data_IF_661004704049
#
_entry.id   IF_661004704049
#
_cell.length_a   1.000
_cell.length_b   1.000
_cell.length_c   1.000
_cell.angle_alpha   90.00
_cell.angle_beta   90.00
_cell.angle_gamma   90.00
#
_symmetry.space_group_name_H-M   'P 1'
#
loop_
_entity.id
_entity.type
_entity.pdbx_description
1 polymer ?
#
# COMPACT_ATOMS: atom_id res chain seq x y z
N UNK A 1 1.24 -23.92 -19.06
CA UNK A 1 0.81 -24.41 -17.34
C UNK A 1 1.31 -22.87 -16.65
N UNK A 2 2.56 -22.53 -16.45
CA UNK A 2 2.80 -21.45 -15.30
C UNK A 2 2.24 -19.97 -15.46
N UNK A 3 2.60 -19.63 -16.64
CA UNK A 3 1.68 -18.18 -17.21
C UNK A 3 -0.08 -17.88 -17.02
N UNK A 4 -0.43 -19.19 -16.52
CA UNK A 4 -2.02 -19.41 -17.04
C UNK A 4 -2.19 -19.37 -15.54
N UNK A 5 -1.75 -20.04 -14.26
CA UNK A 5 -1.81 -20.27 -13.24
C UNK A 5 -1.77 -19.24 -12.58
N UNK A 6 -0.80 -18.16 -13.09
CA UNK A 6 -0.45 -16.95 -12.29
C UNK A 6 -1.76 -15.87 -12.93
N UNK A 7 -2.29 -16.45 -13.81
CA UNK A 7 -3.79 -15.17 -14.19
C UNK A 7 -4.60 -16.03 -13.79
N UNK A 8 -5.11 -17.15 -13.30
CA UNK A 8 -5.48 -17.31 -12.49
C UNK A 8 -5.50 -16.79 -10.69
N UNK A 9 -4.38 -16.90 -9.92
CA UNK A 9 -4.48 -16.25 -8.88
C UNK A 9 -4.83 -14.71 -8.65
N UNK A 10 -4.75 -14.20 -10.02
CA UNK A 10 -4.89 -12.44 -10.11
C UNK A 10 -6.26 -12.15 -10.09
N UNK A 11 -6.62 -13.66 -11.10
CA UNK A 11 -8.18 -13.41 -11.30
C UNK A 11 -9.09 -13.89 -9.50
N UNK A 12 -8.64 -14.61 -8.57
CA UNK A 12 -9.11 -15.00 -7.47
C UNK A 12 -8.58 -12.96 -6.94
N UNK A 13 -7.45 -13.13 -6.46
CA UNK A 13 -7.43 -11.52 -5.66
C UNK A 13 -8.65 -10.63 -6.49
N UNK A 14 -8.43 -10.39 -7.62
CA UNK A 14 -9.67 -9.65 -8.38
C UNK A 14 -11.06 -9.57 -7.80
N UNK A 15 -11.67 -11.03 -7.73
CA UNK A 15 -12.39 -11.70 -6.95
C UNK A 15 -12.93 -11.41 -5.50
N UNK A 16 -11.87 -11.31 -4.86
CA UNK A 16 -11.52 -10.93 -3.52
C UNK A 16 -12.16 -9.41 -3.72
N UNK A 17 -11.42 -8.51 -4.36
CA UNK A 17 -12.26 -7.03 -4.42
C UNK A 17 -13.22 -6.65 -4.88
N UNK A 18 -13.74 -7.47 -5.89
CA UNK A 18 -15.07 -7.41 -6.21
C UNK A 18 -16.11 -7.49 -5.36
N UNK A 19 -15.82 -8.65 -4.89
CA UNK A 19 -16.35 -9.24 -3.66
C UNK A 19 -16.76 -8.14 -2.23
N UNK A 20 -15.75 -7.56 -1.87
CA UNK A 20 -15.70 -6.31 -1.26
C UNK A 20 -16.78 -5.44 -1.42
N UNK A 21 -16.33 -4.84 -2.58
CA UNK A 21 -16.99 -3.23 -3.09
C UNK A 21 -18.66 -4.13 -3.47
N UNK A 22 -18.89 -5.71 -3.60
CA UNK A 22 -20.65 -5.42 -3.68
C UNK A 22 -21.21 -5.93 -2.43
N UNK A 23 -20.41 -6.08 -1.18
CA UNK A 23 -21.34 -5.77 -0.05
C UNK A 23 -21.55 -4.60 0.51
N UNK A 24 -20.61 -3.79 0.09
CA UNK A 24 -21.03 -2.12 0.57
C UNK A 24 -22.11 -1.76 -0.46
N UNK A 25 -22.09 -1.62 -1.90
CA UNK A 25 -22.97 -1.69 -2.59
C UNK A 25 -24.09 -1.73 -2.93
N UNK A 26 -24.19 -2.93 -1.71
CA UNK A 26 -25.65 -3.90 -1.96
C UNK A 26 -26.02 -3.97 -0.49
N UNK A 27 -25.09 -3.44 0.56
CA UNK A 27 -25.73 -3.59 1.76
C UNK A 27 -25.67 -5.03 2.64
N UNK A 28 -25.46 -5.14 3.91
CA UNK A 28 -25.86 -6.74 4.31
C UNK A 28 -26.26 -7.37 4.67
N UNK A 29 -27.78 -6.73 4.35
CA UNK A 29 -29.65 -7.24 4.38
C UNK A 29 -29.30 -8.58 3.37
N UNK A 30 -29.19 -8.48 2.27
CA UNK A 30 -29.16 -9.54 1.74
C UNK A 30 -28.64 -10.46 1.75
N UNK A 31 -29.48 -11.61 1.28
CA UNK A 31 -28.86 -13.32 1.92
C UNK A 31 -27.07 -14.00 1.66
N UNK A 32 -26.66 -12.91 0.59
CA UNK A 32 -25.63 -13.48 -0.78
C UNK A 32 -24.27 -12.55 0.42
N UNK A 33 -24.85 -11.26 0.45
CA UNK A 33 -24.34 -10.37 1.13
C UNK A 33 -23.76 -10.29 2.56
N UNK A 34 -24.97 -10.94 3.14
CA UNK A 34 -25.37 -11.19 5.00
C UNK A 34 -24.22 -12.37 4.91
N UNK A 35 -24.37 -13.36 4.09
CA UNK A 35 -22.97 -14.77 3.92
C UNK A 35 -21.83 -14.34 3.55
N UNK A 36 -21.64 -13.35 2.80
CA UNK A 36 -20.27 -12.99 2.65
C UNK A 36 -19.55 -12.37 3.73
N UNK A 37 -20.27 -11.69 4.17
CA UNK A 37 -19.72 -10.15 5.65
C UNK A 37 -19.27 -11.60 6.52
N UNK A 38 -20.17 -12.39 6.79
CA UNK A 38 -20.43 -13.20 7.99
C UNK A 38 -19.45 -14.35 8.16
N UNK A 39 -18.66 -14.70 7.05
CA UNK A 39 -17.81 -15.73 6.68
C UNK A 39 -16.51 -15.26 6.03
N UNK A 40 -16.36 -13.36 5.92
CA UNK A 40 -15.35 -12.83 4.65
C UNK A 40 -13.86 -13.69 5.31
N UNK A 41 -13.41 -13.61 6.97
CA UNK A 41 -12.35 -14.10 6.73
C UNK A 41 -11.99 -15.60 6.16
N UNK A 42 -12.85 -16.56 6.43
CA UNK A 42 -12.85 -17.84 5.80
C UNK A 42 -13.27 -17.77 4.33
N UNK A 43 -13.82 -16.67 3.85
CA UNK A 43 -14.02 -16.78 2.14
C UNK A 43 -12.20 -15.76 1.23
N UNK A 44 -11.93 -15.35 2.49
CA UNK A 44 -10.53 -14.56 2.01
C UNK A 44 -9.19 -15.72 2.17
N UNK A 45 -9.24 -16.24 3.37
CA UNK A 45 -8.39 -17.77 3.73
C UNK A 45 -8.47 -18.72 2.76
N UNK A 46 -9.52 -18.92 2.13
CA UNK A 46 -9.56 -19.99 1.42
C UNK A 46 -8.85 -19.44 -0.20
N UNK A 47 -9.42 -18.29 -0.73
CA UNK A 47 -8.71 -17.44 -1.76
C UNK A 47 -7.24 -17.36 -1.72
N UNK A 48 -6.39 -17.25 -0.51
CA UNK A 48 -5.18 -16.66 -0.23
C UNK A 48 -4.58 -18.29 -0.14
N UNK A 49 -4.90 -19.24 -0.01
CA UNK A 49 -4.72 -20.52 -0.04
C UNK A 49 -4.65 -21.28 -1.39
N UNK A 50 -4.98 -20.61 -1.95
CA UNK A 50 -5.96 -21.28 -3.56
C UNK A 50 -4.92 -20.37 -4.11
N UNK A 51 -4.47 -18.80 -3.97
CA UNK A 51 -3.07 -18.16 -4.74
C UNK A 51 -1.87 -18.41 -4.13
N UNK A 52 -1.82 -19.10 -3.40
CA UNK A 52 -0.66 -19.38 -3.02
C UNK A 52 0.23 -21.01 -3.42
N UNK A 53 -1.09 -21.81 -3.46
CA UNK A 53 -1.04 -23.10 -4.29
C UNK A 53 -0.81 -23.50 -5.64
N UNK A 54 -1.40 -22.32 -6.10
CA UNK A 54 -1.43 -22.35 -7.37
C UNK A 54 0.24 -21.21 -8.17
N UNK A 55 1.24 -20.95 -7.01
CA UNK A 55 2.07 -20.37 -7.40
C UNK A 55 3.17 -21.42 -6.74
N UNK A 56 3.03 -22.22 -5.46
CA UNK A 56 3.75 -22.51 -5.27
C UNK A 56 5.38 -22.99 -5.26
N UNK A 57 5.71 -23.00 -6.37
CA UNK A 57 6.83 -23.40 -7.45
C UNK A 57 7.63 -21.97 -7.94
N UNK A 58 6.86 -20.85 -7.34
CA UNK A 58 7.89 -19.41 -7.83
C UNK A 58 8.16 -19.30 -6.56
N UNK A 59 7.66 -19.45 -5.21
CA UNK A 59 7.97 -19.09 -3.94
C UNK A 59 9.27 -19.01 -3.48
N UNK A 60 10.93 -17.91 -3.52
CA UNK A 60 11.55 -17.83 -2.99
C UNK A 60 11.59 -18.08 -1.69
N UNK A 61 12.96 -18.29 -0.93
CA UNK A 61 12.91 -18.70 0.68
C UNK A 61 12.36 -17.62 1.18
N UNK A 62 12.95 -16.12 1.02
CA UNK A 62 12.10 -15.35 1.69
C UNK A 62 10.70 -15.07 1.60
N UNK A 63 9.63 -15.60 0.55
CA UNK A 63 8.41 -15.96 0.54
C UNK A 63 8.20 -16.91 1.48
N UNK A 64 8.71 -18.24 1.43
CA UNK A 64 8.12 -19.58 2.09
C UNK A 64 8.52 -19.30 3.81
N UNK A 65 10.06 -18.04 4.21
CA UNK A 65 9.67 -17.81 5.06
C UNK A 65 8.55 -16.66 5.43
N UNK A 66 8.01 -15.91 4.66
CA UNK A 66 6.86 -15.36 5.40
C UNK A 66 5.36 -16.03 5.46
N UNK A 67 5.97 -16.88 5.22
CA UNK A 67 4.67 -18.19 5.18
C UNK A 67 4.61 -18.83 6.87
N UNK A 68 6.33 -19.24 6.89
CA UNK A 68 6.60 -19.39 8.03
C UNK A 68 6.16 -18.61 9.24
N UNK A 69 6.72 -17.50 8.70
CA UNK A 69 5.75 -16.11 10.03
C UNK A 69 4.92 -15.92 10.14
N UNK A 70 3.54 -15.64 9.34
CA UNK A 70 2.04 -16.23 9.59
C UNK A 70 1.46 -17.28 10.00
N UNK A 71 2.34 -18.66 9.66
CA UNK A 71 1.73 -19.38 10.62
C UNK A 71 2.46 -19.93 12.27
N UNK A 72 3.45 -19.31 12.27
CA UNK A 72 4.00 -19.17 13.74
C UNK A 72 3.50 -18.01 14.53
N UNK A 73 2.45 -16.86 13.75
CA UNK A 73 2.23 -15.80 14.47
C UNK A 73 0.30 -16.55 14.75
N UNK A 74 0.04 -17.15 13.29
CA UNK A 74 -1.30 -18.05 14.11
C UNK A 74 -1.24 -18.44 15.06
N UNK A 75 -0.06 -19.60 15.08
CA UNK A 75 -0.01 -20.91 16.21
C UNK A 75 1.04 -20.26 17.80
N UNK A 76 1.21 -18.74 17.73
CA UNK A 76 1.48 -17.93 19.05
C UNK A 76 -0.22 -17.59 19.56
N UNK A 77 -0.88 -17.02 18.38
CA UNK A 77 -2.15 -16.44 18.96
C UNK A 77 -3.03 -17.42 19.62
N UNK A 78 -3.43 -18.45 18.57
CA UNK A 78 -4.27 -20.31 19.27
C UNK A 78 -3.84 -20.17 20.13
N UNK A 79 -2.26 -20.98 20.60
CA UNK A 79 -1.89 -20.71 22.04
C UNK A 79 -1.72 -19.95 23.42
N UNK A 80 -2.79 -18.45 22.87
CA UNK A 80 -2.67 -17.96 24.06
C UNK A 80 -4.32 -17.40 23.91
N UNK A 81 -5.10 -18.33 22.85
CA UNK A 81 -6.70 -18.03 23.02
C UNK A 81 -7.50 -18.12 24.46
N UNK A 82 -6.65 -18.38 25.26
CA UNK A 82 -7.56 -18.96 26.58
C UNK A 82 -6.62 -17.76 27.70
N UNK A 83 -6.23 -17.09 26.92
CA UNK A 83 -5.47 -15.65 27.75
C UNK A 83 -6.48 -14.32 27.03
N UNK A 84 -6.28 -14.78 25.88
CA UNK A 84 -6.95 -13.46 25.20
C UNK A 84 -8.79 -13.50 25.12
N UNK A 85 -9.19 -14.93 25.94
CA UNK A 85 -10.50 -15.03 25.18
C UNK A 85 -10.96 -14.91 24.07
N UNK A 86 -10.00 -15.25 22.71
CA UNK A 86 -10.50 -14.72 21.62
C UNK A 86 -11.19 -15.51 20.77
N UNK A 87 -11.31 -15.61 19.59
CA UNK A 87 -11.61 -16.37 18.57
C UNK A 87 -10.70 -16.89 17.60
N UNK A 88 -11.15 -17.97 16.55
CA UNK A 88 -10.28 -18.64 16.03
C UNK A 88 -9.93 -17.12 14.03
N UNK A 89 -11.03 -16.25 14.12
CA UNK A 89 -11.36 -15.63 13.41
C UNK A 89 -10.33 -14.38 13.42
N UNK A 90 -10.85 -13.89 14.77
CA UNK A 90 -9.71 -12.80 15.45
C UNK A 90 -8.08 -13.72 15.25
N UNK A 91 -7.92 -14.55 15.61
CA UNK A 91 -6.35 -15.23 16.25
C UNK A 91 -6.03 -15.07 14.22
N UNK A 92 -6.83 -15.92 13.29
CA UNK A 92 -5.98 -15.45 11.78
C UNK A 92 -5.92 -14.47 11.31
N UNK A 93 -6.32 -13.08 11.68
CA UNK A 93 -6.87 -11.79 11.32
C UNK A 93 -5.06 -11.36 10.80
N UNK A 94 -3.88 -11.70 11.66
CA UNK A 94 -2.41 -11.14 11.15
C UNK A 94 -2.14 -11.69 9.96
N UNK A 95 -2.06 -13.00 10.34
CA UNK A 95 -1.79 -14.27 9.96
C UNK A 95 -1.82 -14.28 8.23
N UNK A 96 -3.31 -13.88 8.15
CA UNK A 96 -4.62 -13.70 6.94
C UNK A 96 -3.63 -12.52 5.80
N UNK A 97 -3.55 -11.12 6.74
CA UNK A 97 -2.60 -10.18 6.07
C UNK A 97 -1.49 -10.33 5.94
N UNK A 98 -0.87 -10.68 6.49
CA UNK A 98 0.45 -11.59 6.12
C UNK A 98 0.81 -12.18 4.96
N UNK A 99 -0.06 -12.70 4.56
CA UNK A 99 -0.71 -13.77 3.46
C UNK A 99 -0.71 -13.33 2.41
N UNK A 100 -2.15 -12.69 2.17
CA UNK A 100 -2.36 -11.56 1.24
C UNK A 100 -1.36 -10.73 0.67
N UNK A 101 -0.71 -9.75 1.83
CA UNK A 101 0.38 -8.91 1.49
C UNK A 101 1.53 -9.87 0.02
N UNK A 102 1.80 -11.25 0.60
CA UNK A 102 2.34 -11.97 -0.29
C UNK A 102 1.75 -12.51 -1.27
N UNK A 103 0.63 -12.53 -1.22
CA UNK A 103 -0.23 -13.42 -2.70
C UNK A 103 0.24 -12.15 -3.61
N UNK A 104 -0.26 -10.35 -3.48
CA UNK A 104 -0.08 -9.83 -4.30
C UNK A 104 1.40 -9.64 -4.17
N UNK A 105 1.96 -9.44 -3.91
CA UNK A 105 3.98 -9.69 -4.10
C UNK A 105 3.81 -10.37 -4.87
N UNK A 106 3.55 -11.95 -5.45
CA UNK A 106 3.65 -12.69 -5.90
C UNK A 106 3.03 -12.82 -7.39
N UNK A 107 1.65 -12.18 -7.14
CA UNK A 107 0.82 -12.83 -8.31
C UNK A 107 1.23 -10.96 -9.04
N UNK A 108 1.71 -10.67 -9.01
CA UNK A 108 2.05 -8.98 -9.61
C UNK A 108 1.06 -8.76 -10.99
N UNK A 109 0.35 -7.93 -10.77
CA UNK A 109 -0.74 -7.18 -11.47
C UNK A 109 -0.02 -6.20 -12.67
N UNK A 110 -1.11 -6.93 -13.67
CA UNK A 110 -0.09 -6.06 -15.23
C UNK A 110 -1.40 -5.41 -15.34
N UNK A 111 -1.41 -4.58 -16.54
CA UNK A 111 -2.03 -3.69 -17.26
C UNK A 111 -3.30 -3.97 -17.32
N UNK A 112 -3.78 -5.48 -17.51
CA UNK A 112 -5.04 -5.41 -17.83
C UNK A 112 -6.25 -5.98 -16.27
N UNK A 113 -5.01 -6.54 -15.80
CA UNK A 113 -5.83 -6.58 -13.84
C UNK A 113 -5.87 -4.98 -13.63
N UNK A 114 -5.12 -4.10 -13.95
CA UNK A 114 -5.18 -2.53 -14.00
C UNK A 114 -6.14 -2.09 -14.55
N UNK A 115 -6.70 -2.78 -15.58
CA UNK A 115 -8.23 -2.28 -16.15
C UNK A 115 -9.04 -2.43 -15.71
N UNK A 116 -8.88 -4.02 -14.95
CA UNK A 116 -10.17 -4.42 -14.47
C UNK A 116 -10.37 -4.26 -13.03
N UNK A 117 -9.89 -3.70 -12.49
CA UNK A 117 -9.73 -2.68 -11.03
C UNK A 117 -10.34 -1.49 -11.47
N UNK A 118 -9.71 -0.65 -12.31
CA UNK A 118 -10.35 0.34 -12.73
C UNK A 118 -11.79 0.29 -12.42
N UNK A 119 -12.34 -0.35 -13.63
CA UNK A 119 -13.51 -0.72 -14.04
C UNK A 119 -14.27 -0.65 -12.85
N UNK A 120 -13.66 -2.18 -12.05
CA UNK A 120 -14.42 -2.29 -10.68
C UNK A 120 -14.81 -0.86 -9.67
N UNK A 121 -13.53 -0.05 -9.40
CA UNK A 121 -13.79 1.00 -8.90
C UNK A 121 -14.81 1.87 -9.08
N UNK A 122 -14.73 2.29 -10.41
CA UNK A 122 -15.84 2.87 -11.15
C UNK A 122 -17.22 3.01 -11.09
N UNK A 123 -17.41 1.04 -10.89
CA UNK A 123 -18.71 0.65 -11.15
C UNK A 123 -18.90 0.87 -9.82
N UNK A 124 -18.55 0.30 -8.88
CA UNK A 124 -18.48 0.90 -7.07
C UNK A 124 -18.41 2.10 -7.15
N UNK A 125 -18.16 3.15 -7.28
CA UNK A 125 -18.57 4.75 -7.13
C UNK A 125 -19.60 5.38 -7.85
N UNK A 126 -19.65 4.59 -9.34
CA UNK A 126 -21.03 5.07 -9.69
C UNK A 126 -22.42 4.52 -9.08
N UNK A 127 -22.03 3.01 -8.71
CA UNK A 127 -23.28 2.36 -8.53
C UNK A 127 -23.69 2.89 -7.01
N UNK A 128 -22.91 2.96 -5.90
CA UNK A 128 -22.68 3.52 -4.37
C UNK A 128 -23.66 5.04 -4.70
N UNK A 129 -23.18 6.02 -5.52
CA UNK A 129 -23.82 7.26 -6.19
C UNK A 129 -24.99 7.21 -6.14
N UNK A 130 -24.90 6.23 -7.00
CA UNK A 130 -26.63 5.91 -8.18
C UNK A 130 -27.76 5.51 -6.33
N UNK A 131 -27.60 5.07 -5.67
CA UNK A 131 -27.91 4.10 -4.72
C UNK A 131 -28.36 5.48 -3.44
N UNK A 132 -27.54 6.51 -3.46
CA UNK A 132 -27.91 7.63 -2.29
C UNK A 132 -28.49 8.37 -2.89
N UNK A 133 -28.60 8.89 -4.38
CA UNK A 133 -29.83 9.53 -4.79
C UNK A 133 -31.03 9.15 -5.40
N UNK A 134 -31.16 7.80 -4.98
CA UNK A 134 -32.51 7.22 -4.81
C UNK A 134 -32.93 6.77 -3.78
N UNK A 135 -31.99 6.86 -2.37
CA UNK A 135 -32.50 6.00 -1.55
C UNK A 135 -32.92 7.16 0.00
N UNK A 136 -31.47 8.36 -0.16
CA UNK A 136 -31.18 9.60 0.61
C UNK A 136 -32.70 10.16 0.41
N UNK A 137 -33.38 10.63 -0.65
CA UNK A 137 -34.13 11.06 -0.53
C UNK A 137 -35.49 11.07 -0.28
N UNK A 138 -35.63 9.37 0.21
CA UNK A 138 -36.49 8.59 0.71
C UNK A 138 -36.72 8.81 2.51
N UNK A 139 -35.30 9.21 3.23
CA UNK A 139 -35.21 9.31 4.21
C UNK A 139 -35.45 10.67 5.00
N UNK A 140 -35.10 11.71 4.45
CA UNK A 140 -34.59 13.11 4.29
C UNK A 140 -35.07 14.17 2.90
N UNK A 141 -35.47 15.44 3.68
CA UNK A 141 -35.90 16.43 2.58
C UNK A 141 -34.73 16.88 1.87
N UNK A 142 -35.24 16.85 0.41
CA UNK A 142 -34.27 16.89 -0.49
C UNK A 142 -33.37 18.36 -0.31
N UNK A 143 -33.69 19.63 0.59
CA UNK A 143 -33.56 20.65 0.57
C UNK A 143 -32.36 20.80 1.96
N UNK A 144 -32.76 19.08 2.87
CA UNK A 144 -31.60 19.05 4.10
C UNK A 144 -30.63 18.62 3.67
N UNK A 145 -30.46 17.48 2.18
CA UNK A 145 -29.68 16.53 2.38
C UNK A 145 -28.07 17.15 2.41
N UNK A 146 -27.88 18.43 2.17
CA UNK A 146 -26.91 19.16 1.75
C UNK A 146 -26.36 19.80 3.24
N UNK A 147 -27.06 19.64 4.62
CA UNK A 147 -26.81 20.19 5.72
C UNK A 147 -26.32 19.63 7.12
N UNK A 148 -25.67 19.62 7.71
CA UNK A 148 -24.72 18.82 8.81
C UNK A 148 -25.72 18.35 9.68
N UNK A 149 -26.90 19.06 9.75
CA UNK A 149 -27.77 18.88 11.13
C UNK A 149 -28.59 17.60 10.72
N UNK A 150 -28.72 16.86 10.00
CA UNK A 150 -29.45 15.69 9.56
C UNK A 150 -28.97 14.46 10.13
N UNK A 151 -29.22 13.63 11.62
CA UNK A 151 -28.39 12.76 12.39
C UNK A 151 -28.75 11.45 11.11
N UNK A 152 -27.99 10.72 10.29
CA UNK A 152 -27.70 9.96 9.34
C UNK A 152 -27.20 8.74 10.03
N UNK A 153 -27.59 8.06 10.72
CA UNK A 153 -26.56 6.88 11.04
C UNK A 153 -26.55 5.83 10.11
N UNK A 154 -27.83 5.78 9.21
CA UNK A 154 -27.49 4.41 7.98
C UNK A 154 -28.60 5.30 6.65
N UNK A 155 -27.73 4.85 5.70
CA UNK A 155 -28.80 5.02 4.32
C UNK A 155 -29.55 3.24 4.05
N UNK A 156 -28.90 1.99 3.90
CA UNK A 156 -28.92 1.28 3.51
C UNK A 156 -27.88 0.47 4.19
N UNK A 157 -26.77 0.69 5.17
CA UNK A 157 -25.87 0.03 5.99
C UNK A 157 -25.05 1.67 6.69
N UNK A 158 -24.18 1.58 7.49
CA UNK A 158 -23.47 2.24 8.59
C UNK A 158 -23.39 3.72 7.38
N UNK A 159 -23.12 4.78 7.53
CA UNK A 159 -22.26 6.36 7.14
C UNK A 159 -21.47 6.48 6.74
N UNK A 160 -20.46 5.97 7.78
CA UNK A 160 -18.83 5.68 7.66
C UNK A 160 -18.52 4.49 6.64
N UNK A 161 -19.49 3.35 6.57
CA UNK A 161 -19.14 1.89 5.75
C UNK A 161 -19.32 2.52 4.26
N UNK A 162 -20.59 3.56 3.94
CA UNK A 162 -20.84 4.06 2.75
C UNK A 162 -19.40 4.93 2.19
N UNK A 163 -19.13 6.04 3.01
CA UNK A 163 -18.46 6.79 3.22
C UNK A 163 -17.20 6.52 2.93
N UNK A 164 -16.29 4.95 3.17
CA UNK A 164 -15.12 4.38 3.14
C UNK A 164 -15.35 4.07 1.64
N UNK A 165 -16.21 3.32 1.21
CA UNK A 165 -16.48 2.72 -0.48
C UNK A 165 -16.32 3.61 -1.52
N UNK A 166 -16.30 5.14 -1.09
CA UNK A 166 -16.66 5.99 -1.87
C UNK A 166 -15.20 6.47 -1.95
N UNK A 167 -14.46 6.63 -0.48
CA UNK A 167 -13.19 6.86 -0.62
C UNK A 167 -12.10 6.12 -1.33
N UNK A 168 -12.91 4.90 -0.61
CA UNK A 168 -11.26 3.70 -1.66
C UNK A 168 -11.70 3.25 -3.32
N UNK A 169 -12.68 3.64 -3.57
CA UNK A 169 -13.18 3.85 -4.70
C UNK A 169 -12.66 5.16 -5.96
N UNK A 170 -13.09 5.96 -5.18
CA UNK A 170 -12.28 7.34 -5.74
C UNK A 170 -10.69 7.15 -5.55
N UNK A 171 -9.61 6.91 -4.79
CA UNK A 171 -8.47 6.94 -4.77
C UNK A 171 -7.76 5.68 -5.22
N UNK A 172 -8.95 5.01 -5.60
CA UNK A 172 -8.08 3.84 -6.30
C UNK A 172 -8.39 4.37 -7.77
N UNK A 173 -9.67 4.74 -8.10
CA UNK A 173 -9.83 4.52 -9.72
C UNK A 173 -8.82 5.81 -10.26
N UNK A 174 -8.88 7.21 -9.26
CA UNK A 174 -7.95 8.34 -9.86
C UNK A 174 -6.48 8.05 -10.25
N UNK A 175 -5.83 6.84 -8.81
CA UNK A 175 -4.23 6.83 -9.05
C UNK A 175 -4.58 5.61 -10.54
N UNK A 176 -5.40 4.73 -10.66
CA UNK A 176 -5.14 3.59 -11.37
C UNK A 176 -5.44 4.85 -13.17
N UNK A 177 -6.10 5.93 -13.38
CA UNK A 177 -6.32 6.82 -14.33
C UNK A 177 -4.54 7.53 -15.15
N UNK A 178 -4.89 7.97 -13.99
CA UNK A 178 -3.10 8.66 -13.71
C UNK A 178 -2.37 7.99 -14.53
N UNK A 179 -2.51 6.84 -13.47
CA UNK A 179 -1.27 5.64 -14.42
C UNK A 179 -1.45 5.36 -16.41
N UNK A 180 -2.34 5.80 -16.95
CA UNK A 180 -2.53 6.02 -18.43
C UNK A 180 -1.74 6.96 -18.82
N UNK A 181 -1.65 8.16 -18.29
CA UNK A 181 -0.86 9.31 -18.91
C UNK A 181 -1.20 10.16 -19.71
N UNK A 182 -3.08 9.54 -20.15
CA UNK A 182 -3.50 10.32 -21.64
C UNK A 182 -3.98 11.61 -20.87
N UNK A 183 -3.71 12.44 -21.40
CA UNK A 183 -4.30 13.52 -21.20
C UNK A 183 -6.14 13.63 -20.97
N UNK A 184 -6.57 13.28 -21.95
CA UNK A 184 -8.42 12.98 -22.95
C UNK A 184 -8.58 11.86 -21.40
N UNK A 185 -7.43 10.68 -21.17
CA UNK A 185 -8.64 9.78 -19.75
C UNK A 185 -8.30 10.44 -18.86
N UNK A 186 -7.73 11.85 -18.58
CA UNK A 186 -7.26 12.13 -17.11
C UNK A 186 -8.45 13.11 -16.86
N UNK A 187 -9.54 13.47 -18.10
CA UNK A 187 -10.78 14.42 -17.63
C UNK A 187 -11.61 13.61 -16.87
N UNK A 188 -11.66 12.15 -16.50
CA UNK A 188 -12.30 11.54 -15.94
C UNK A 188 -12.08 11.51 -14.33
N UNK A 189 -10.76 12.14 -14.06
CA UNK A 189 -10.50 12.61 -12.70
C UNK A 189 -11.36 13.52 -11.94
N UNK A 190 -11.86 14.94 -12.67
CA UNK A 190 -12.53 15.35 -12.35
C UNK A 190 -13.99 14.73 -11.72
N UNK A 191 -14.83 14.29 -12.74
CA UNK A 191 -16.17 13.37 -11.94
C UNK A 191 -15.93 12.54 -10.90
N UNK A 192 -14.77 11.78 -11.06
CA UNK A 192 -14.78 10.74 -9.91
C UNK A 192 -13.92 11.75 -8.69
N UNK A 193 -13.41 12.38 -8.60
CA UNK A 193 -12.85 13.60 -7.30
C UNK A 193 -14.34 14.19 -6.70
N UNK A 194 -15.30 14.80 -8.15
CA UNK A 194 -16.45 15.23 -7.44
C UNK A 194 -17.20 14.17 -6.80
N UNK A 195 -17.58 12.91 -8.08
CA UNK A 195 -18.36 12.16 -7.28
C UNK A 195 -18.21 11.67 -5.83
N UNK A 196 -16.94 11.27 -5.36
CA UNK A 196 -16.32 11.21 -4.18
C UNK A 196 -16.72 12.12 -2.56
N UNK A 197 -16.50 13.40 -3.49
CA UNK A 197 -15.64 14.09 -2.27
C UNK A 197 -17.74 14.57 -2.31
N UNK A 198 -18.45 15.06 -3.17
CA UNK A 198 -20.13 15.45 -2.44
C UNK A 198 -20.26 13.76 -2.09
N UNK A 199 -20.16 12.26 -2.79
CA UNK A 199 -21.39 11.49 -1.78
C UNK A 199 -20.41 11.31 -0.18
N UNK A 200 -19.07 11.77 -0.17
CA UNK A 200 -18.36 11.55 1.40
C UNK A 200 -19.25 12.78 2.37
N UNK A 201 -19.46 13.53 1.77
CA UNK A 201 -19.98 14.69 2.21
C UNK A 201 -21.57 14.48 2.21
N UNK A 202 -22.44 14.37 1.80
CA UNK A 202 -23.87 13.47 1.33
C UNK A 202 -23.96 12.48 2.81
N UNK A 203 -23.15 11.72 2.11
CA UNK A 203 -23.50 10.66 4.19
C UNK A 203 -22.83 11.08 4.88
N UNK A 204 -21.90 12.30 5.24
CA UNK A 204 -21.87 12.45 6.13
C UNK A 204 -20.58 11.85 7.11
N UNK A 205 -19.85 11.28 6.19
CA UNK A 205 -18.91 10.55 6.84
C UNK A 205 -17.35 11.49 6.86
N UNK A 206 -17.79 12.37 7.79
CA UNK A 206 -16.13 13.50 8.47
C UNK A 206 -15.03 12.62 7.88
N UNK A 207 -14.62 11.39 8.66
CA UNK A 207 -13.18 10.73 8.42
C UNK A 207 -13.12 10.54 7.20
N UNK A 208 -14.20 10.06 6.39
CA UNK A 208 -13.83 9.54 5.10
C UNK A 208 -13.78 10.72 3.55
N UNK A 209 -14.28 11.67 4.35
CA UNK A 209 -14.57 13.15 3.29
C UNK A 209 -12.82 13.53 3.42
N UNK A 210 -12.67 13.85 5.11
CA UNK A 210 -11.52 14.80 5.32
C UNK A 210 -9.97 13.64 4.74
N UNK A 211 -9.94 12.36 4.84
CA UNK A 211 -8.79 10.99 3.84
C UNK A 211 -9.17 11.29 2.52
N UNK A 212 -10.39 11.73 2.47
CA UNK A 212 -10.59 11.82 0.59
C UNK A 212 -10.09 13.08 -0.03
N UNK A 213 -10.39 14.52 0.98
CA UNK A 213 -10.00 15.49 0.32
C UNK A 213 -8.75 15.54 1.00
N UNK A 214 -7.84 14.97 1.99
CA UNK A 214 -6.62 14.58 2.37
C UNK A 214 -5.62 13.95 0.98
N UNK A 215 -6.04 12.69 0.39
CA UNK A 215 -5.79 12.27 -0.47
C UNK A 215 -5.65 13.08 -2.14
N UNK A 216 -6.71 14.19 -2.47
CA UNK A 216 -6.58 14.68 -3.61
C UNK A 216 -5.95 16.16 -3.89
N UNK A 217 -5.38 16.25 -2.22
CA UNK A 217 -4.47 17.55 -2.15
C UNK A 217 -2.85 16.57 -2.04
N UNK A 218 -2.80 16.05 -1.05
CA UNK A 218 -1.65 14.86 -1.32
C UNK A 218 -1.19 14.54 -2.22
N UNK A 219 -2.10 13.76 -3.20
CA UNK A 219 -1.87 13.05 -4.69
C UNK A 219 -1.78 14.33 -5.70
N UNK A 220 -2.37 14.97 -5.64
CA UNK A 220 -1.89 16.36 -6.88
C UNK A 220 -1.16 17.32 -6.58
N UNK A 221 -0.58 18.08 -5.62
CA UNK A 221 -0.06 19.23 -5.35
C UNK A 221 1.34 18.79 -4.77
N UNK A 222 1.13 18.07 -4.40
CA UNK A 222 3.12 17.27 -4.20
C UNK A 222 3.54 17.14 -5.41
N UNK A 223 5.21 17.77 -5.58
CA UNK A 223 5.79 17.31 -6.98
C UNK A 223 6.35 15.95 -6.80
N UNK A 224 5.86 14.95 -7.91
CA UNK A 224 6.00 13.85 -7.80
C UNK A 224 7.51 13.22 -8.20
N UNK A 225 7.86 14.10 -8.67
CA UNK A 225 9.62 14.19 -9.25
C UNK A 225 10.13 13.83 -7.63
N UNK A 226 9.92 15.08 -6.83
CA UNK A 226 10.49 14.89 -5.69
C UNK A 226 10.04 13.45 -4.31
N UNK A 227 9.03 13.41 -4.27
CA UNK A 227 8.42 11.70 -3.62
C UNK A 227 9.06 10.39 -4.41
N UNK A 228 8.94 10.33 -5.83
CA UNK A 228 9.78 9.26 -6.81
C UNK A 228 11.35 9.35 -5.97
N UNK A 229 11.99 10.39 -5.38
CA UNK A 229 13.15 10.33 -5.48
C UNK A 229 13.68 10.51 -3.99
N UNK A 230 13.35 11.58 -2.96
CA UNK A 230 13.06 11.64 -2.03
C UNK A 230 12.16 10.41 -1.79
N UNK A 231 12.83 9.52 -0.79
CA UNK A 231 11.86 8.11 -0.37
C UNK A 231 11.71 8.68 1.03
N UNK A 232 12.16 9.83 2.31
CA UNK A 232 11.89 9.99 3.71
C UNK A 232 10.97 9.66 4.06
N UNK A 233 9.68 10.24 3.20
CA UNK A 233 7.85 10.06 3.38
C UNK A 233 7.61 8.94 3.42
N UNK A 234 8.18 7.63 3.22
CA UNK A 234 8.25 6.45 3.69
C UNK A 234 7.91 6.27 5.28
N UNK A 235 9.37 7.18 5.81
CA UNK A 235 9.10 6.65 7.38
C UNK A 235 7.64 7.67 7.75
N UNK A 236 7.03 8.01 7.24
CA UNK A 236 5.75 8.30 7.81
C UNK A 236 4.54 7.08 8.29
N UNK A 237 4.80 6.07 7.33
CA UNK A 237 4.47 4.58 8.00
C UNK A 237 4.84 4.58 9.23
N UNK A 238 6.26 4.61 9.73
CA UNK A 238 7.46 4.43 10.97
C UNK A 238 6.68 5.32 11.92
N UNK A 239 6.71 6.26 11.86
CA UNK A 239 6.01 7.27 12.89
C UNK A 239 4.61 7.44 13.14
N UNK A 240 3.50 7.05 12.09
CA UNK A 240 2.20 5.82 12.35
C UNK A 240 2.36 5.15 13.37
N UNK A 241 3.48 4.06 12.86
CA UNK A 241 2.84 3.09 13.73
C UNK A 241 4.22 2.94 15.11
N UNK A 242 4.71 3.71 15.21
CA UNK A 242 5.51 4.64 16.46
C UNK A 242 4.60 5.47 17.41
N UNK A 243 4.42 6.24 16.47
CA UNK A 243 3.81 7.54 17.51
C UNK A 243 2.08 7.39 17.98
N UNK A 244 1.33 6.44 17.28
CA UNK A 244 0.14 6.23 17.18
C UNK A 244 -0.10 5.62 18.45
N UNK A 245 0.04 4.82 18.59
CA UNK A 245 -0.24 4.40 20.25
C UNK A 245 -0.44 5.60 21.17
N UNK A 246 1.07 6.75 21.06
CA UNK A 246 1.52 7.27 22.25
C UNK A 246 0.35 8.62 21.82
N UNK A 247 0.56 8.86 21.13
CA UNK A 247 -1.12 9.90 20.45
C UNK A 247 -2.15 9.53 21.44
N UNK A 248 -2.74 8.31 20.68
CA UNK A 248 -4.10 7.88 21.49
C UNK A 248 -3.62 7.84 23.14
N UNK A 249 -3.08 7.30 23.73
CA UNK A 249 -2.70 7.66 25.03
C UNK A 249 -3.11 8.91 25.35
N UNK A 250 -2.16 9.50 25.00
CA UNK A 250 -1.91 11.61 25.08
C UNK A 250 -3.57 12.25 24.66
N UNK A 251 -4.47 11.45 23.90
CA UNK A 251 -5.70 12.07 23.97
C UNK A 251 -6.83 11.72 25.18
N UNK A 252 -6.42 10.27 25.16
CA UNK A 252 -7.10 9.21 25.99
C UNK A 252 -7.33 9.91 28.05
N UNK A 253 -5.95 10.34 28.03
CA UNK A 253 -5.52 11.02 29.58
C UNK A 253 -5.98 12.66 29.25
N UNK A 254 -6.74 13.20 28.25
CA UNK A 254 -7.05 14.73 28.29
C UNK A 254 -8.26 14.87 28.24
N UNK A 255 -8.67 15.61 29.45
CA UNK A 255 -10.00 16.12 29.81
C UNK A 255 -10.25 17.38 28.70
N UNK A 256 -9.60 17.61 27.79
CA UNK A 256 -9.21 18.87 27.23
C UNK A 256 -9.50 18.79 25.63
N UNK A 257 -8.97 17.85 25.68
CA UNK A 257 -8.75 17.22 23.72
C UNK A 257 -10.04 16.11 23.38
N UNK A 258 -10.41 16.63 22.95
CA UNK A 258 -11.97 16.05 21.16
C UNK A 258 -11.30 16.17 20.15
N UNK A 259 -10.46 15.24 19.91
CA UNK A 259 -10.24 15.28 18.07
C UNK A 259 -10.64 14.38 17.37
N UNK A 260 -11.34 13.40 18.57
CA UNK A 260 -12.04 12.30 17.54
C UNK A 260 -13.16 11.92 18.25
N UNK A 261 -13.85 12.61 18.41
CA UNK A 261 -15.18 13.06 18.78
C UNK A 261 -15.93 11.98 19.80
N UNK A 262 -15.05 12.02 21.02
CA UNK A 262 -15.35 11.21 21.83
C UNK A 262 -14.95 10.16 21.93
N UNK A 263 -14.60 9.38 21.27
CA UNK A 263 -13.72 8.23 21.24
C UNK A 263 -13.05 8.39 22.50
N UNK A 264 -11.98 9.50 22.67
CA UNK A 264 -10.96 9.38 23.56
C UNK A 264 -11.40 8.38 25.19
N UNK A 265 -12.76 8.78 25.40
CA UNK A 265 -13.53 8.02 26.38
C UNK A 265 -13.35 6.34 26.24
N UNK A 266 -13.64 6.35 25.05
CA UNK A 266 -13.39 4.52 24.74
C UNK A 266 -11.86 4.22 25.14
N UNK A 267 -11.03 5.00 24.44
CA UNK A 267 -9.71 4.54 24.98
C UNK A 267 -9.33 5.12 26.47
N UNK A 268 -9.57 5.20 27.08
CA UNK A 268 -9.64 5.72 28.47
C UNK A 268 -9.74 4.74 28.94
N UNK A 269 -11.01 3.96 29.18
CA UNK A 269 -11.61 2.69 29.16
C UNK A 269 -10.77 1.73 29.10
N UNK A 270 -10.06 1.57 27.65
CA UNK A 270 -9.35 0.77 26.87
C UNK A 270 -7.82 0.92 28.03
N UNK A 271 -7.22 1.65 27.78
CA UNK A 271 -5.79 2.25 28.52
C UNK A 271 -5.48 1.61 29.87
N UNK A 272 -6.77 1.65 30.19
CA UNK A 272 -6.95 1.65 31.96
C UNK A 272 -7.01 -0.46 31.83
N UNK A 273 -7.79 -0.91 31.53
CA UNK A 273 -8.01 -2.66 31.32
C UNK A 273 -7.05 -2.97 30.33
N UNK A 274 -5.80 -2.29 29.89
CA UNK A 274 -4.65 -2.60 29.09
C UNK A 274 -3.36 -2.42 29.81
N UNK A 275 -3.42 -1.71 30.51
CA UNK A 275 -2.03 -2.07 31.66
C UNK A 275 -2.14 -1.85 32.67
N UNK A 276 -3.06 -2.34 33.16
CA UNK A 276 -3.51 -3.42 34.82
C UNK A 276 -3.09 -4.77 34.75
N UNK A 277 -2.38 -5.35 33.35
CA UNK A 277 -1.88 -6.82 33.25
C UNK A 277 -0.63 -6.65 32.59
N UNK A 278 0.69 -6.90 32.68
CA UNK A 278 1.71 -7.63 31.62
C UNK A 278 1.30 -7.95 30.58
N UNK A 279 0.39 -9.08 31.01
CA UNK A 279 -0.24 -10.13 30.01
C UNK A 279 -0.57 -9.25 28.41
N UNK A 280 -1.71 -8.57 29.73
CA UNK A 280 -2.89 -7.69 28.34
C UNK A 280 -2.00 -6.50 27.20
N UNK A 281 -0.78 -6.84 28.05
CA UNK A 281 0.50 -5.53 27.31
C UNK A 281 0.82 -6.63 26.40
N UNK A 282 1.69 -7.59 26.46
CA UNK A 282 2.27 -8.70 26.39
C UNK A 282 1.96 -9.34 24.78
N UNK A 283 0.42 -9.99 24.85
CA UNK A 283 0.23 -10.50 24.44
C UNK A 283 -1.43 -10.23 23.54
N UNK A 284 -1.89 -9.29 24.34
CA UNK A 284 -3.47 -8.77 24.05
C UNK A 284 -4.48 -9.43 24.88
N UNK A 285 -5.70 -8.98 25.49
CA UNK A 285 -6.56 -9.31 25.92
C UNK A 285 -8.42 -9.54 25.87
N UNK A 286 -9.31 -10.18 26.14
CA UNK A 286 -10.14 -10.28 25.80
C UNK A 286 -10.79 -8.87 25.05
N UNK A 287 -11.20 -9.37 23.68
CA UNK A 287 -11.83 -8.15 22.43
C UNK A 287 -12.61 -6.71 23.56
N UNK A 288 -11.78 -5.48 23.17
CA UNK A 288 -12.47 -4.64 24.13
C UNK A 288 -13.86 -4.29 23.70
N UNK A 289 -14.55 -3.89 24.69
CA UNK A 289 -15.74 -3.27 24.70
C UNK A 289 -16.53 -2.65 25.93
N UNK A 290 -16.51 -0.94 25.49
CA UNK A 290 -16.73 -0.04 26.42
C UNK A 290 -17.58 -0.39 27.51
N UNK A 291 -17.79 0.31 28.66
CA UNK A 291 -18.74 -0.04 29.99
C UNK A 291 -19.86 0.31 29.84
N UNK A 292 -19.95 1.17 28.86
CA UNK A 292 -21.42 2.57 28.81
C UNK A 292 -21.64 2.22 27.23
N UNK A 293 -21.37 1.33 26.76
CA UNK A 293 -21.78 1.26 25.15
C UNK A 293 -20.91 -0.25 24.45
N UNK A 294 -21.83 -1.26 23.59
CA UNK A 294 -21.44 -2.11 22.59
C UNK A 294 -20.55 -1.65 21.73
N UNK A 295 -19.26 -0.84 21.79
CA UNK A 295 -18.50 -0.76 21.32
C UNK A 295 -16.77 -0.37 21.47
N UNK A 296 -16.10 -1.20 20.35
CA UNK A 296 -14.74 -1.24 20.21
C UNK A 296 -13.97 -0.12 20.39
N UNK A 297 -12.64 -0.73 20.00
CA UNK A 297 -11.75 0.88 20.24
C UNK A 297 -11.74 1.51 19.03
N UNK A 298 -12.93 1.34 18.15
CA UNK A 298 -12.87 1.71 16.74
C UNK A 298 -11.73 2.57 15.97
N UNK A 299 -10.40 1.79 16.31
CA UNK A 299 -9.38 1.88 16.03
C UNK A 299 -8.21 1.07 15.50
N UNK A 300 -7.97 1.11 14.42
CA UNK A 300 -6.84 -0.34 14.05
C UNK A 300 -5.58 -0.68 14.88
N UNK A 301 -5.29 -0.13 15.52
CA UNK A 301 -3.80 0.16 16.33
C UNK A 301 -4.31 -0.43 17.16
N UNK A 302 -5.18 0.74 18.55
CA UNK A 302 -5.39 0.18 18.92
C UNK A 302 -6.44 -1.56 19.75
N UNK A 303 -7.30 -1.79 18.42
CA UNK A 303 -7.63 -3.17 18.15
C UNK A 303 -6.84 -4.10 18.11
N UNK A 304 -5.73 -3.60 17.32
CA UNK A 304 -4.03 -4.74 17.46
C UNK A 304 -3.58 -4.85 18.78
N UNK A 305 -3.68 -3.81 19.83
CA UNK A 305 -3.27 -3.37 21.25
C UNK A 305 -4.13 -4.52 21.80
N UNK A 306 -5.36 -4.61 21.50
CA UNK A 306 -6.28 -5.06 22.29
C UNK A 306 -6.38 -6.82 22.21
N UNK A 307 -6.05 -6.71 20.84
CA UNK A 307 -6.35 -8.22 20.64
C UNK A 307 -4.66 -9.27 20.35
N UNK A 308 -4.11 -8.33 20.05
CA UNK A 308 -2.99 -9.31 19.96
C UNK A 308 -1.31 -8.05 20.41
N UNK A 309 -1.57 -7.81 21.26
CA UNK A 309 -0.60 -6.68 22.33
C UNK A 309 0.03 -6.23 21.32
N UNK A 310 1.66 -5.74 22.11
CA UNK A 310 2.88 -4.91 21.48
C UNK A 310 3.70 -6.06 20.64
N UNK A 311 3.52 -7.55 20.90
CA UNK A 311 3.90 -8.65 20.09
C UNK A 311 3.09 -8.57 19.01
N UNK A 312 2.01 -8.72 18.70
CA UNK A 312 1.17 -8.98 17.29
C UNK A 312 1.49 -7.49 16.74
N UNK A 313 1.06 -6.71 17.69
CA UNK A 313 1.56 -5.19 16.92
C UNK A 313 2.55 -5.16 16.08
N UNK A 314 4.11 -4.79 16.80
CA UNK A 314 5.24 -5.55 16.49
C UNK A 314 5.17 -6.04 14.78
N UNK A 315 4.77 -7.57 14.92
CA UNK A 315 4.68 -8.65 14.03
C UNK A 315 3.73 -7.85 12.57
N UNK A 316 2.42 -7.13 13.03
CA UNK A 316 1.70 -6.52 11.73
C UNK A 316 2.59 -5.40 11.04
N UNK A 317 2.83 -4.33 12.52
CA UNK A 317 3.22 -3.21 11.66
C UNK A 317 4.22 -3.21 10.92
N UNK A 318 5.68 -4.28 11.90
CA UNK A 318 7.03 -4.16 12.12
C UNK A 318 6.78 -5.27 9.94
N UNK A 319 6.25 -5.75 9.57
CA UNK A 319 5.88 -6.61 8.34
C UNK A 319 5.53 -5.61 7.34
N UNK A 320 4.09 -4.33 7.62
CA UNK A 320 3.85 -3.75 6.90
C UNK A 320 5.01 -2.68 6.46
N UNK A 321 5.49 -2.19 7.43
CA UNK A 321 6.34 -1.30 7.31
C UNK A 321 7.73 -2.01 6.62
N UNK A 322 8.25 -2.97 7.10
CA UNK A 322 9.15 -3.52 5.79
C UNK A 322 8.78 -4.04 4.61
N UNK A 323 7.53 -4.24 4.15
CA UNK A 323 7.31 -4.42 2.61
C UNK A 323 7.59 -2.90 2.08
N UNK A 324 6.77 -2.12 2.92
CA UNK A 324 6.08 -0.44 2.17
C UNK A 324 8.02 -0.11 2.06
N UNK A 325 8.97 -0.49 3.19
CA UNK A 325 10.61 0.05 2.77
C UNK A 325 10.98 -0.69 1.42
N UNK A 326 10.54 -1.83 1.82
CA UNK A 326 10.94 -3.22 0.34
C UNK A 326 10.79 -2.26 -1.13
N UNK A 327 9.73 -1.98 -0.85
CA UNK A 327 9.01 -1.35 -2.40
C UNK A 327 9.59 0.10 -2.68
N UNK A 328 9.72 0.73 -1.48
CA UNK A 328 10.49 1.95 -1.78
C UNK A 328 11.81 2.06 -1.90
N UNK A 329 12.51 1.14 -1.47
CA UNK A 329 14.46 1.40 -1.60
C UNK A 329 14.96 -0.22 -2.41
N UNK A 330 13.82 -0.99 -3.03
CA UNK A 330 14.26 -1.63 -3.98
C UNK A 330 14.74 -0.94 -5.53
N UNK A 331 14.33 -0.18 -5.81
CA UNK A 331 14.52 0.96 -7.01
C UNK A 331 15.20 1.95 -6.97
N UNK A 332 15.68 2.68 -7.55
CA UNK A 332 16.62 4.06 -7.99
C UNK A 332 15.23 4.86 -7.40
N UNK A 333 14.19 4.95 -8.12
CA UNK A 333 13.26 5.88 -8.05
C UNK A 333 12.09 5.16 -7.98
N UNK A 334 10.63 5.53 -7.78
CA UNK A 334 9.33 4.87 -7.30
C UNK A 334 8.44 5.17 -9.02
N UNK A 335 7.56 4.69 -9.51
CA UNK A 335 6.91 5.35 -10.74
C UNK A 335 5.59 5.74 -9.90
N UNK A 336 4.70 6.79 -10.79
CA UNK A 336 3.87 7.74 -10.38
C UNK A 336 2.89 6.52 -9.43
N UNK A 337 2.20 5.41 -10.66
CA UNK A 337 1.01 4.92 -9.71
C UNK A 337 1.75 4.48 -8.17
N UNK A 338 3.36 4.15 -8.10
CA UNK A 338 3.63 3.57 -6.44
C UNK A 338 3.72 4.46 -5.65
N UNK A 339 3.92 5.80 -5.53
CA UNK A 339 3.60 7.10 -5.36
C UNK A 339 2.33 7.38 -4.73
N UNK A 340 1.45 7.45 -5.69
CA UNK A 340 -0.07 7.88 -5.62
C UNK A 340 -0.55 6.29 -4.74
N UNK A 341 -0.33 4.99 -4.42
CA UNK A 341 -0.80 4.20 -4.28
C UNK A 341 -0.47 4.08 -2.67
N UNK A 342 0.82 4.17 -2.57
CA UNK A 342 1.57 3.89 -1.28
C UNK A 342 1.18 5.86 -0.25
N UNK A 343 0.74 6.79 -0.94
CA UNK A 343 0.37 7.71 -0.20
C UNK A 343 -1.19 7.70 0.02
N UNK A 344 -2.06 6.59 -0.63
CA UNK A 344 -3.11 6.16 -0.75
C UNK A 344 -3.35 5.06 0.77
N UNK A 345 -2.12 4.39 0.91
CA UNK A 345 -2.17 3.43 1.71
C UNK A 345 -2.11 4.21 3.27
N UNK A 346 -0.82 5.08 3.09
CA UNK A 346 -0.75 6.24 4.11
C UNK A 346 -1.92 7.04 5.17
N UNK A 347 -2.39 7.08 3.99
CA UNK A 347 -3.90 8.17 4.21
C UNK A 347 -5.11 6.89 4.92
N UNK A 348 -5.07 5.67 4.15
CA UNK A 348 -6.05 4.44 5.19
C UNK A 348 -5.70 4.02 6.01
N UNK A 349 -4.20 4.27 6.51
CA UNK A 349 -3.81 4.20 8.04
C UNK A 349 -3.97 5.14 8.73
N UNK A 350 -4.21 6.33 8.56
CA UNK A 350 -4.70 7.65 9.12
C UNK A 350 -6.39 7.82 9.20
N UNK A 351 -7.13 7.01 8.53
CA UNK A 351 -8.59 6.55 8.08
C UNK A 351 -8.41 5.97 9.58
N UNK A 352 -8.15 4.87 9.70
CA UNK A 352 -7.62 3.58 10.76
C UNK A 352 -7.34 4.68 11.97
N UNK A 353 -7.12 5.52 12.26
CA UNK A 353 -7.23 6.10 13.96
C UNK A 353 -8.67 6.37 14.35
N UNK A 354 -9.35 6.04 13.26
CA UNK A 354 -11.46 6.37 13.57
C UNK A 354 -12.06 5.07 13.66
N UNK A 355 -11.22 4.06 12.71
CA UNK A 355 -12.22 2.42 12.14
C UNK A 355 -11.03 1.82 12.13
N UNK A 356 -11.04 0.49 12.29
CA UNK A 356 -10.54 -1.07 12.48
C UNK A 356 -10.27 -1.59 11.30
N UNK A 357 -10.22 -0.42 10.08
CA UNK A 357 -10.44 -0.89 8.40
C UNK A 357 -9.42 -1.88 8.05
N UNK A 358 -8.12 -1.74 8.65
CA UNK A 358 -6.69 -2.42 8.71
C UNK A 358 -6.83 -3.63 9.24
N UNK A 359 -7.60 -4.14 9.59
CA UNK A 359 -8.10 -5.68 10.40
C UNK A 359 -9.41 -6.19 10.31
N UNK A 360 -10.11 -5.71 9.61
CA UNK A 360 -11.81 -5.73 9.14
C UNK A 360 -11.92 -6.77 8.18
N UNK A 361 -12.12 -8.23 8.23
CA UNK A 361 -11.65 -8.80 6.84
C UNK A 361 -12.40 -8.63 5.81
N UNK A 362 -13.74 -8.22 5.79
CA UNK A 362 -14.34 -7.82 4.46
C UNK A 362 -13.98 -5.97 3.51
N UNK A 363 -12.94 -5.96 4.22
CA UNK A 363 -12.38 -4.54 3.75
C UNK A 363 -10.71 -4.85 3.43
N UNK A 364 -10.25 -5.98 3.80
CA UNK A 364 -8.39 -6.21 3.92
C UNK A 364 -8.56 -6.65 2.20
N UNK A 365 -9.36 -7.10 1.47
CA UNK A 365 -8.90 -7.53 -0.37
C UNK A 365 -8.58 -5.36 -0.67
N UNK A 366 -9.60 -4.64 -0.52
CA UNK A 366 -9.86 -3.65 -0.89
C UNK A 366 -8.44 -2.60 -0.50
N UNK A 367 -8.32 -2.88 1.00
CA UNK A 367 -7.19 -1.81 1.71
C UNK A 367 -6.04 -2.85 0.97
N UNK A 368 -5.50 -3.68 1.05
CA UNK A 368 -4.32 -4.21 0.92
C UNK A 368 -3.43 -4.33 -0.42
N UNK A 369 -4.65 -4.00 -1.38
CA UNK A 369 -4.53 -3.77 -3.03
C UNK A 369 -3.74 -2.35 -3.10
N UNK A 370 -3.85 -1.88 -2.02
CA UNK A 370 -3.33 -0.29 -2.25
C UNK A 370 -1.09 -0.50 -2.61
N UNK A 371 -1.29 -1.38 -1.03
CA UNK A 371 0.05 -2.10 -0.50
C UNK A 371 0.52 -2.94 -2.40
N UNK A 372 -0.76 -3.60 -2.84
CA UNK A 372 -0.31 -5.01 -3.53
C UNK A 372 -0.04 -4.58 -5.02
N UNK A 373 -0.95 -3.42 -5.44
CA UNK A 373 -0.87 -2.65 -6.90
C UNK A 373 0.89 -2.37 -6.79
N UNK A 374 1.13 -1.85 -5.39
CA UNK A 374 2.73 -0.84 -5.20
C UNK A 374 3.77 -1.94 -5.78
N UNK A 375 3.82 -3.17 -5.46
CA UNK A 375 4.72 -4.16 -5.80
C UNK A 375 4.73 -4.10 -7.31
N UNK A 376 3.98 -3.52 -7.98
CA UNK A 376 4.01 -3.40 -9.69
C UNK A 376 5.42 -2.77 -10.09
N UNK A 377 6.06 -3.88 -11.03
CA UNK A 377 7.39 -3.16 -11.69
C UNK A 377 6.83 -3.24 -12.68
N UNK A 378 6.89 -1.55 -13.57
CA UNK A 378 7.34 -1.44 -15.13
C UNK A 378 8.50 -1.79 -15.25
N UNK A 379 8.43 -2.25 -16.12
CA UNK A 379 9.87 -2.39 -16.95
C UNK A 379 10.21 -1.06 -17.64
N UNK A 380 11.72 -0.47 -17.42
CA UNK A 380 11.56 0.95 -18.27
C UNK A 380 11.12 0.11 -19.22
N UNK A 381 10.78 1.30 -20.54
CA UNK A 381 10.83 1.11 -21.31
C UNK A 381 11.97 1.55 -21.83
N UNK A 382 13.31 0.95 -22.34
CA UNK A 382 14.46 1.73 -22.39
C UNK A 382 14.21 2.65 -23.56
N UNK A 383 14.72 3.88 -23.52
CA UNK A 383 14.57 5.00 -24.28
C UNK A 383 15.33 4.46 -25.61
N UNK A 384 14.76 4.23 -27.34
CA UNK A 384 15.53 3.69 -27.92
C UNK A 384 16.61 4.72 -27.99
N UNK A 385 18.28 3.88 -28.06
CA UNK A 385 18.91 4.50 -29.00
C UNK A 385 18.41 5.10 -29.93
N UNK A 386 18.01 5.95 -30.58
CA UNK A 386 18.33 6.35 -32.48
C UNK A 386 19.80 6.34 -32.35
N UNK A 387 19.70 4.74 -32.70
CA UNK A 387 20.76 4.63 -34.06
C UNK A 387 20.61 4.97 -35.14
N UNK A 388 21.93 6.30 -34.59
CA UNK A 388 22.36 6.74 -35.72
C UNK A 388 22.54 5.90 -37.50
N UNK A 389 21.88 6.35 -38.69
CA UNK A 389 22.27 5.49 -39.28
C UNK A 389 23.84 5.22 -40.08
N UNK A 390 24.34 4.29 -39.13
CA UNK A 390 25.42 3.68 -39.88
C UNK A 390 26.02 3.89 -41.45
N UNK A 391 26.39 4.85 -41.33
CA UNK A 391 26.94 5.38 -42.57
C UNK A 391 28.30 4.23 -42.97
N UNK A 392 27.99 3.62 -43.74
CA UNK A 392 28.85 2.24 -44.28
C UNK A 392 30.28 2.74 -44.78
N UNK A 393 31.12 2.60 -43.89
CA UNK A 393 32.61 2.87 -44.24
C UNK A 393 34.02 2.00 -44.45
N UNK A 394 33.93 1.10 -45.31
CA UNK A 394 34.93 0.01 -46.12
C UNK A 394 35.10 -1.23 -45.32
N UNK A 395 34.49 -1.98 -46.24
CA UNK A 395 35.57 -3.40 -45.63
C UNK A 395 37.09 -2.66 -45.76
N UNK A 396 37.84 -3.77 -44.97
CA UNK A 396 39.20 -3.97 -44.53
C UNK A 396 39.60 -5.37 -46.27
N UNK A 397 40.14 -4.51 -47.14
CA UNK A 397 40.33 -5.46 -48.00
C UNK A 397 42.24 -5.84 -47.49
N UNK A 398 41.86 -7.50 -47.79
CA UNK A 398 42.97 -7.92 -46.40
C UNK A 398 44.14 -7.90 -48.06
N UNK A 399 45.58 -7.80 -47.27
CA UNK A 399 46.87 -7.95 -48.23
C UNK A 399 47.56 -9.51 -47.88
N UNK A 400 47.37 -10.04 -48.62
CA UNK A 400 48.33 -11.36 -48.59
C UNK A 400 49.79 -10.58 -49.04
N UNK A 401 50.92 -11.00 -48.12
CA UNK A 401 52.34 -10.98 -49.07
C UNK A 401 53.18 -11.92 -48.01
N UNK A 402 54.09 -12.57 -48.53
CA UNK A 402 55.04 -14.04 -48.25
C UNK A 402 55.86 -13.97 -48.53
N UNK A 403 57.37 -14.24 -48.14
CA UNK A 403 58.51 -13.24 -47.82
C UNK A 403 59.21 -13.64 -49.11
N UNK A 404 61.04 -12.96 -49.10
CA UNK A 404 61.66 -13.39 -49.47
C UNK A 404 63.20 -12.59 -48.14
N UNK A 405 64.01 -13.07 -48.28
CA UNK A 405 64.88 -12.88 -47.20
C UNK A 405 66.72 -12.45 -48.09
N UNK A 406 67.51 -12.11 -46.26
CA UNK A 406 68.78 -11.67 -47.47
C UNK A 406 69.04 -10.39 -47.48
N UNK A 407 70.06 -9.50 -47.51
CA UNK A 407 71.26 -9.76 -47.16
C UNK A 407 71.94 -8.86 -46.47
N UNK A 408 72.82 -8.93 -45.51
CA UNK A 408 74.21 -7.85 -45.62
C UNK A 408 74.33 -6.15 -45.00
N UNK A 409 75.15 -6.16 -43.57
CA UNK A 409 75.45 -5.11 -43.11
C UNK A 409 76.68 -4.83 -43.80
N UNK A 410 77.36 -3.64 -43.89
CA UNK A 410 77.82 -2.80 -42.95
C UNK A 410 78.08 -0.96 -43.17
N UNK A 411 78.98 -0.40 -42.37
CA UNK A 411 79.62 1.01 -42.59
C UNK A 411 78.92 2.43 -42.27
N UNK A 412 79.87 2.74 -41.28
CA UNK A 412 79.78 4.29 -41.32
C UNK A 412 81.26 5.08 -41.15
N UNK A 413 81.49 6.44 -42.11
CA UNK A 413 81.61 7.44 -40.93
C UNK A 413 81.50 8.63 -40.59
N UNK A 414 81.31 9.40 -39.14
CA UNK A 414 81.99 10.36 -38.90
C UNK A 414 82.53 11.18 -40.13
N UNK A 415 82.58 12.57 -39.46
CA UNK A 415 81.82 13.07 -37.98
C UNK A 415 80.62 14.30 -38.39
N UNK A 416 80.02 14.99 -37.42
CA UNK A 416 81.10 16.11 -36.35
C UNK A 416 80.35 16.98 -35.46
N UNK A 417 79.82 17.50 -34.78
CA UNK A 417 80.55 17.97 -33.30
C UNK A 417 79.55 18.38 -32.31
N UNK A 418 80.47 18.62 -31.04
CA UNK A 418 79.45 19.59 -30.13
C UNK A 418 79.57 19.53 -28.59
N UNK A 419 80.27 19.71 -27.73
CA UNK A 419 80.02 19.80 -26.70
C UNK A 419 79.31 20.70 -25.94
N UNK A 420 78.39 20.57 -25.23
CA UNK A 420 78.72 19.84 -23.20
C UNK A 420 77.29 19.76 -22.79
N UNK A 421 77.43 18.81 -21.61
CA UNK A 421 76.51 19.19 -20.40
C UNK A 421 77.24 19.90 -19.50
N UNK A 422 76.34 19.70 -18.15
CA UNK A 422 75.47 18.53 -17.50
C UNK A 422 74.30 18.92 -16.64
N UNK A 423 73.46 18.47 -15.90
CA UNK A 423 73.13 18.36 -14.67
C UNK A 423 73.09 19.77 -13.45
N UNK A 424 71.93 19.50 -12.72
CA UNK A 424 71.34 18.15 -11.74
C UNK A 424 70.11 19.12 -10.91
N UNK A 425 69.37 18.61 -10.27
CA UNK A 425 68.66 18.41 -8.78
C UNK A 425 67.80 20.02 -8.67
N UNK A 426 66.52 20.16 -7.79
CA UNK A 426 66.41 19.44 -6.83
C UNK A 426 64.80 19.73 -6.35
N UNK A 427 64.42 19.16 -5.84
CA UNK A 427 63.09 19.12 -4.44
C UNK A 427 62.93 20.14 -3.34
N UNK A 428 62.42 21.02 -3.59
CA UNK A 428 62.20 21.39 -1.76
C UNK A 428 60.51 22.16 -1.96
N UNK A 429 59.71 21.77 -0.50
CA UNK A 429 58.88 21.82 0.14
C UNK A 429 58.74 22.85 0.83
N UNK A 430 57.67 23.87 1.47
CA UNK A 430 57.52 24.50 2.61
C UNK A 430 56.56 25.50 2.45
N UNK A 431 55.99 25.84 3.09
CA UNK A 431 55.27 25.79 4.34
C UNK A 431 54.42 27.20 4.86
N UNK A 432 53.39 26.94 5.67
CA UNK A 432 52.68 27.78 6.09
C UNK A 432 52.41 29.21 5.78
N UNK A 433 51.30 30.23 6.62
CA UNK A 433 50.25 29.44 7.35
C UNK A 433 48.98 28.67 7.18
#
# INVERSE_FOLDING_TARGET
MGKVLNRIGRLILLVTMIGSYTMWVVGIDAPVTKYMYANSSILLLIAVILVLLLNCTKLKFIDWLTVALALATWLLFHFTESIRHSTMQTDTMIPLIILLVLCFKVCVFDRVDQTLLLIVSLVALSATLYRMSVELPQLIPADEIFKESNKLESIWINTNTIGATLMFSTMMASSLIKAYRNKVFNLLLLPVYIGGVLGTWVSQSKTSFAILVGFILVDNLLPKRFLQRSKVWLFGFVGVAALGPLLFYLCAESDTVDLFTGRERIWHEFFAKWLSDPQHIKVGMEPFVASWKPLGTHNAFLFTLSNFGVIGYLILFGFLVSMILLIGFRKKTLDCLQVSLLLGFLLIWIHSFMEDILLAPHWMPIVYSFLGLAFYFRPEKKRGRHERPTTPKRRKRVKQTSPVSNEERPIAPVDEEGWDQPEELSRVQRHRR
#
